data_IF_266230284977
#
_entry.id   IF_266230284977
#
_cell.length_a   1.000
_cell.length_b   1.000
_cell.length_c   1.000
_cell.angle_alpha   90.00
_cell.angle_beta   90.00
_cell.angle_gamma   90.00
#
_symmetry.space_group_name_H-M   'P 1'
#
loop_
_entity.id
_entity.type
_entity.pdbx_description
1 polymer ?
#
# COMPACT_ATOMS: atom_id res chain seq x y z
N UNK A 1 -19.63 8.43 9.16
CA UNK A 1 -19.39 7.58 7.38
C UNK A 1 -18.17 7.12 6.36
N UNK A 2 -18.04 6.18 6.62
CA UNK A 2 -17.21 5.76 5.79
C UNK A 2 -16.33 5.49 4.21
N UNK A 3 -15.89 5.93 3.96
CA UNK A 3 -15.09 5.64 2.72
C UNK A 3 -14.58 4.35 1.91
N UNK A 4 -14.86 4.30 1.09
CA UNK A 4 -13.89 2.65 0.43
C UNK A 4 -12.90 3.06 -0.10
N UNK A 5 -11.95 2.52 0.41
CA UNK A 5 -10.64 2.43 -0.32
C UNK A 5 -9.65 1.13 -0.48
N UNK A 6 -9.42 1.44 -1.71
CA UNK A 6 -8.86 0.43 -2.37
C UNK A 6 -7.46 0.07 -2.60
N UNK A 7 -6.84 -0.44 -1.86
CA UNK A 7 -5.13 -0.36 -1.86
C UNK A 7 -4.45 -1.19 -3.08
N UNK A 8 -3.73 -0.80 -4.09
CA UNK A 8 -3.07 -1.83 -5.09
C UNK A 8 -1.55 -1.81 -4.24
N UNK A 9 -1.35 -2.94 -4.53
CA UNK A 9 0.27 -3.49 -4.54
C UNK A 9 0.46 -4.45 -5.95
N UNK A 10 1.57 -4.34 -6.66
CA UNK A 10 2.56 -5.19 -7.55
C UNK A 10 3.48 -5.99 -6.47
N UNK A 11 4.02 -5.76 -5.66
CA UNK A 11 4.76 -6.21 -4.78
C UNK A 11 4.47 -6.62 -3.35
N UNK A 12 4.96 -7.73 -2.53
CA UNK A 12 4.57 -7.78 -1.24
C UNK A 12 5.14 -6.31 0.27
N UNK A 13 5.90 -5.89 -0.45
CA UNK A 13 6.40 -4.75 0.50
C UNK A 13 6.75 -4.91 1.67
N UNK A 14 7.38 -6.38 1.89
CA UNK A 14 7.28 -7.02 3.09
C UNK A 14 6.36 -6.69 3.98
N UNK A 15 5.33 -6.97 3.58
CA UNK A 15 3.85 -7.29 4.18
C UNK A 15 3.17 -5.70 4.56
N UNK A 16 3.76 -4.48 4.24
CA UNK A 16 3.33 -3.38 4.47
C UNK A 16 2.03 -3.05 4.49
N UNK A 17 1.51 -3.29 3.05
CA UNK A 17 0.32 -2.85 2.49
C UNK A 17 -0.73 -3.88 3.36
N UNK A 18 -0.65 -4.78 3.58
CA UNK A 18 -1.50 -5.64 4.39
C UNK A 18 -2.04 -5.79 5.80
N UNK A 19 -0.53 -5.22 6.66
CA UNK A 19 -0.67 -4.49 8.18
C UNK A 19 -1.33 -3.52 7.93
N UNK A 20 -1.37 -2.44 6.71
CA UNK A 20 -2.07 -1.08 6.78
C UNK A 20 -3.34 -1.40 7.17
N UNK A 21 -3.71 -2.18 5.86
CA UNK A 21 -5.08 -2.18 5.84
C UNK A 21 -5.72 -3.12 6.76
N UNK A 22 -4.85 -3.69 6.97
CA UNK A 22 -5.83 -4.84 8.85
C UNK A 22 -5.66 -3.45 9.84
N UNK A 23 -4.64 -2.97 10.23
CA UNK A 23 -4.90 -1.61 11.28
C UNK A 23 -6.20 -0.70 10.11
N UNK A 24 -6.41 -0.28 9.20
CA UNK A 24 -7.53 0.66 9.11
C UNK A 24 -9.00 0.27 9.07
N UNK A 25 -9.27 -1.60 8.71
CA UNK A 25 -10.34 -1.88 9.36
C UNK A 25 -10.38 -2.26 10.65
N UNK A 26 -9.73 -2.63 11.49
CA UNK A 26 -9.34 -2.24 12.92
C UNK A 26 -9.85 -1.01 13.56
N UNK A 27 -9.52 0.02 13.27
CA UNK A 27 -9.31 1.17 14.05
C UNK A 27 -9.88 2.37 13.07
N UNK A 28 -11.38 2.24 11.91
CA UNK A 28 -11.73 3.02 11.36
C UNK A 28 -12.96 2.16 10.78
N UNK A 29 -14.41 3.42 10.78
CA UNK A 29 -15.25 2.37 9.95
C UNK A 29 -15.37 2.53 8.18
N UNK A 30 -13.56 2.61 8.31
CA UNK A 30 -13.91 2.74 6.54
C UNK A 30 -14.35 1.30 5.84
N UNK A 31 -14.43 1.10 4.81
CA UNK A 31 -14.36 -0.33 3.35
C UNK A 31 -13.23 -0.53 2.96
N UNK A 32 -12.26 -0.88 3.70
CA UNK A 32 -11.27 -1.04 3.07
C UNK A 32 -10.41 -2.26 2.65
N UNK A 33 -10.01 -2.23 1.99
CA UNK A 33 -9.45 -3.83 1.09
C UNK A 33 -8.14 -3.86 0.23
N UNK A 34 -7.14 -4.70 0.30
CA UNK A 34 -5.95 -4.98 -0.43
C UNK A 34 -6.11 -5.64 -2.04
N UNK A 35 -5.61 -4.79 -2.76
CA UNK A 35 -5.58 -5.66 -4.50
C UNK A 35 -4.00 -6.12 -4.78
N UNK A 36 -3.47 -7.55 -4.37
CA UNK A 36 -2.02 -7.36 -4.81
C UNK A 36 -2.72 -7.94 -6.36
N UNK A 37 -1.14 -7.81 -6.86
CA UNK A 37 -2.12 -7.83 -8.58
C UNK A 37 -1.52 -9.68 -8.32
N UNK A 38 -0.45 -10.49 -7.47
CA UNK A 38 -0.36 -11.96 -7.67
C UNK A 38 -0.14 -12.84 -6.41
N UNK A 39 -0.51 -13.63 -6.16
CA UNK A 39 -0.06 -14.60 -4.87
C UNK A 39 1.46 -14.31 -4.65
N UNK A 40 1.73 -14.25 -3.18
CA UNK A 40 3.04 -14.20 -2.79
C UNK A 40 2.68 -15.49 -1.56
N UNK A 41 3.92 -16.04 -1.19
CA UNK A 41 4.51 -16.92 -0.45
C UNK A 41 3.97 -16.69 1.22
N UNK A 42 4.72 -15.42 1.50
CA UNK A 42 4.78 -15.04 2.48
C UNK A 42 4.12 -14.20 4.15
N UNK A 43 3.21 -13.29 3.06
CA UNK A 43 2.02 -12.70 3.53
C UNK A 43 0.60 -13.25 3.65
N UNK A 44 0.09 -12.43 4.61
CA UNK A 44 -1.40 -13.22 4.27
C UNK A 44 -1.93 -11.80 2.93
N UNK A 45 -3.65 -12.45 2.04
CA UNK A 45 -3.15 -11.74 0.97
C UNK A 45 -5.07 -11.74 1.65
N UNK A 46 -5.90 -10.09 0.62
CA UNK A 46 -7.14 -9.80 0.36
C UNK A 46 -8.25 -10.16 -0.77
N UNK A 47 -7.86 -9.89 -1.76
CA UNK A 47 -7.77 -9.61 -3.04
C UNK A 47 -6.59 -10.07 -4.01
N UNK A 48 -6.66 -10.89 -4.80
CA UNK A 48 -6.02 -11.37 -5.75
C UNK A 48 -5.64 -11.08 -6.92
N UNK A 49 -5.22 -10.12 -7.94
CA UNK A 49 -5.70 -9.45 -9.09
C UNK A 49 -5.80 -10.60 -10.28
N UNK A 50 -5.15 -11.41 -10.31
CA UNK A 50 -4.58 -12.43 -11.18
C UNK A 50 -5.68 -13.43 -11.24
N UNK A 51 -6.04 -13.62 -10.06
CA UNK A 51 -7.14 -14.84 -9.55
C UNK A 51 -8.54 -14.43 -10.06
N UNK A 52 -8.63 -12.92 -9.20
CA UNK A 52 -10.50 -12.34 -9.60
C UNK A 52 -9.84 -11.22 -10.00
N UNK A 53 -9.94 -11.07 -11.40
CA UNK A 53 -9.72 -9.53 -11.81
C UNK A 53 -10.85 -8.82 -11.71
N UNK A 54 -12.24 -9.74 -12.51
CA UNK A 54 -13.43 -9.15 -12.44
C UNK A 54 -13.86 -8.72 -11.47
N UNK A 55 -14.26 -9.02 -10.13
CA UNK A 55 -14.46 -8.30 -8.51
C UNK A 55 -13.25 -7.17 -8.53
N UNK A 56 -12.05 -7.40 -8.80
CA UNK A 56 -11.07 -6.02 -8.78
C UNK A 56 -11.68 -5.13 -9.58
N UNK A 57 -12.09 -5.26 -10.84
CA UNK A 57 -12.09 -3.68 -11.40
C UNK A 57 -14.08 -3.35 -11.20
N UNK A 58 -14.52 -4.18 -10.61
CA UNK A 58 -16.17 -3.35 -9.98
C UNK A 58 -16.07 -2.73 -8.64
N UNK A 59 -14.96 -3.37 -7.95
CA UNK A 59 -14.74 -2.94 -6.58
C UNK A 59 -13.81 -1.35 -6.57
N UNK A 60 -12.77 -1.32 -7.97
CA UNK A 60 -11.98 0.17 -8.18
C UNK A 60 -13.14 0.83 -9.08
N UNK A 61 -14.13 0.55 -9.65
CA UNK A 61 -15.89 1.74 -10.46
C UNK A 61 -16.20 2.04 -8.73
N UNK A 62 -16.12 1.63 -7.75
CA UNK A 62 -16.81 1.88 -7.16
C UNK A 62 -16.06 2.45 -5.65
N UNK A 63 -14.57 2.27 -5.95
CA UNK A 63 -13.77 3.33 -4.97
C UNK A 63 -14.12 4.67 -4.46
N UNK A 64 -14.32 5.35 -3.36
CA UNK A 64 -13.85 6.93 -2.93
C UNK A 64 -12.37 7.22 -3.36
N UNK A 65 -11.54 6.30 -2.42
CA UNK A 65 -10.35 6.61 -2.58
C UNK A 65 -9.76 5.23 -2.84
N UNK A 66 -8.42 5.47 -4.48
CA UNK A 66 -7.53 4.11 -4.59
C UNK A 66 -6.08 5.07 -3.78
N UNK A 67 -5.66 3.98 -3.21
CA UNK A 67 -4.15 3.75 -3.02
C UNK A 67 -3.14 3.43 -3.69
N UNK A 68 -1.87 3.50 -4.27
CA UNK A 68 -0.97 2.85 -5.13
C UNK A 68 0.24 2.73 -4.25
N UNK A 69 0.89 1.80 -4.18
CA UNK A 69 1.89 1.05 -3.90
C UNK A 69 2.92 0.96 -4.51
N UNK A 70 4.15 2.35 -4.36
CA UNK A 70 5.18 2.22 -4.27
C UNK A 70 5.35 2.45 -6.04
N UNK A 71 6.11 1.09 -7.05
CA UNK A 71 6.04 0.98 -8.08
C UNK A 71 5.01 1.41 -9.21
N UNK A 72 3.62 2.03 -8.58
CA UNK A 72 2.38 1.89 -9.30
C UNK A 72 2.12 3.36 -9.13
N UNK A 73 1.75 3.91 -10.14
CA UNK A 73 1.21 5.69 -10.54
C UNK A 73 -0.18 5.54 -11.15
N UNK A 74 -0.72 6.62 -11.64
CA UNK A 74 -1.95 6.90 -12.29
C UNK A 74 -1.59 6.22 -13.56
N UNK A 75 -0.66 5.66 -14.48
CA UNK A 75 -0.62 5.48 -15.81
C UNK A 75 -0.53 4.01 -15.55
N UNK A 76 0.10 3.37 -14.56
CA UNK A 76 0.28 2.17 -14.17
C UNK A 76 -0.66 0.99 -14.68
N UNK A 77 -0.40 0.02 -15.87
CA UNK A 77 -1.18 -0.67 -16.32
C UNK A 77 -1.08 -2.46 -15.96
N UNK A 78 -0.63 -2.27 -14.65
CA UNK A 78 -0.37 -3.75 -14.00
C UNK A 78 -1.60 -4.37 -13.90
N UNK A 79 -2.70 -3.64 -13.84
CA UNK A 79 -3.97 -4.38 -13.48
C UNK A 79 -4.90 -3.79 -14.41
N UNK A 80 -4.72 -3.80 -15.60
CA UNK A 80 -5.15 -3.75 -16.74
C UNK A 80 -6.55 -4.80 -16.67
N UNK A 81 -7.77 -4.43 -16.88
CA UNK A 81 -8.23 -2.80 -17.50
C UNK A 81 -8.39 -1.99 -16.75
N UNK A 82 -8.29 -1.66 -15.44
CA UNK A 82 -8.26 -0.69 -14.55
C UNK A 82 -7.52 0.51 -15.05
N UNK A 83 -8.42 1.24 -15.36
CA UNK A 83 -7.27 2.98 -16.14
C UNK A 83 -7.44 4.03 -14.73
N UNK A 84 -6.64 3.87 -13.69
CA UNK A 84 -6.52 4.64 -13.13
C UNK A 84 -6.95 6.34 -12.84
N UNK A 85 -5.97 6.77 -14.22
CA UNK A 85 -6.37 7.76 -14.34
C UNK A 85 -7.72 8.38 -14.66
N UNK A 86 -8.58 7.50 -15.62
CA UNK A 86 -9.47 7.81 -15.49
C UNK A 86 -10.94 7.81 -14.67
N UNK A 87 -10.41 6.60 -13.54
CA UNK A 87 -10.79 6.89 -12.09
C UNK A 87 -10.73 7.98 -11.56
N UNK A 88 -9.28 8.73 -11.49
CA UNK A 88 -9.25 10.05 -11.21
C UNK A 88 -9.88 11.21 -11.78
N UNK A 89 -10.41 11.40 -13.08
CA UNK A 89 -10.62 12.11 -13.54
C UNK A 89 -12.60 11.92 -13.34
N UNK A 90 -13.16 10.57 -12.99
CA UNK A 90 -14.70 10.78 -12.76
C UNK A 90 -14.77 11.18 -10.77
N UNK A 91 -13.88 11.29 -10.17
CA UNK A 91 -13.90 12.16 -8.76
C UNK A 91 -13.34 10.98 -7.92
N UNK A 92 -13.26 9.91 -8.41
CA UNK A 92 -11.65 9.13 -7.38
C UNK A 92 -10.56 9.76 -6.71
N UNK A 93 -10.50 9.85 -5.68
CA UNK A 93 -9.16 10.19 -5.09
C UNK A 93 -8.27 9.59 -5.34
N UNK A 94 -6.55 9.86 -5.65
CA UNK A 94 -5.88 8.91 -6.04
C UNK A 94 -4.45 9.62 -4.83
N UNK A 95 -3.96 8.71 -3.98
CA UNK A 95 -2.92 9.04 -3.42
C UNK A 95 -2.03 7.66 -3.73
N UNK A 96 -0.32 8.07 -3.45
CA UNK A 96 0.59 7.08 -3.90
C UNK A 96 1.27 6.99 -2.30
N UNK A 97 1.90 5.66 -2.18
CA UNK A 97 2.97 5.64 -1.30
C UNK A 97 4.22 5.25 -1.35
N UNK A 98 5.22 5.93 -1.35
CA UNK A 98 6.27 5.11 -0.98
C UNK A 98 6.91 4.45 0.08
N UNK A 99 7.36 3.26 -0.30
CA UNK A 99 8.25 2.67 0.72
C UNK A 99 9.98 2.56 0.07
N UNK A 100 10.33 2.68 -0.48
CA UNK A 100 11.90 2.56 -1.00
C UNK A 100 12.15 3.99 -1.38
N UNK A 101 13.81 3.92 -1.36
CA UNK A 101 14.31 4.97 -2.57
C UNK A 101 14.23 5.56 -3.63
N UNK A 102 13.75 6.51 -3.90
CA UNK A 102 13.54 7.17 -5.40
C UNK A 102 14.37 6.45 -6.92
N UNK A 103 15.40 6.81 -6.65
CA UNK A 103 16.46 5.35 -7.61
C UNK A 103 15.96 4.11 -7.92
N UNK A 104 15.49 3.33 -6.74
CA UNK A 104 15.12 2.09 -6.87
C UNK A 104 13.88 2.13 -7.35
N UNK A 105 12.80 2.92 -7.10
CA UNK A 105 11.44 3.23 -8.04
C UNK A 105 11.75 3.93 -9.52
N UNK A 106 12.30 4.47 -9.75
CA UNK A 106 13.04 4.91 -11.26
C UNK A 106 13.38 3.65 -11.50
N UNK A 107 13.98 2.62 -11.42
CA UNK A 107 15.30 1.42 -11.94
C UNK A 107 13.79 0.43 -12.48
N UNK A 108 12.78 0.35 -11.34
CA UNK A 108 12.30 -0.51 -11.46
C UNK A 108 11.09 -0.18 -12.51
N UNK A 109 10.18 1.33 -12.45
CA UNK A 109 9.36 1.21 -13.27
C UNK A 109 10.23 2.27 -15.03
N UNK A 110 11.42 2.18 -15.00
CA UNK A 110 11.57 2.27 -16.19
C UNK A 110 11.60 3.72 -16.35
N UNK A 111 11.81 4.71 -15.19
CA UNK A 111 11.92 6.05 -15.26
C UNK A 111 12.76 6.91 -14.95
N UNK A 112 13.06 8.31 -14.90
CA UNK A 112 14.46 8.96 -14.08
C UNK A 112 13.85 9.16 -12.76
N UNK A 113 14.42 9.53 -11.74
CA UNK A 113 14.53 9.47 -10.48
C UNK A 113 13.71 10.85 -10.46
N UNK A 114 14.11 11.85 -11.05
CA UNK A 114 13.12 13.52 -11.04
C UNK A 114 11.77 12.86 -11.58
N UNK A 115 11.70 12.65 -12.19
CA UNK A 115 9.65 11.86 -12.61
C UNK A 115 9.28 11.17 -11.75
N UNK A 116 10.32 10.43 -10.57
CA UNK A 116 9.52 9.87 -9.49
C UNK A 116 9.56 10.75 -8.34
N UNK A 117 10.24 11.97 -8.36
CA UNK A 117 9.70 13.17 -7.68
C UNK A 117 8.97 13.94 -7.45
N UNK A 118 8.95 14.29 -8.88
CA UNK A 118 7.54 15.04 -9.42
C UNK A 118 6.07 14.46 -9.56
N UNK A 119 5.95 13.40 -9.00
CA UNK A 119 4.88 13.05 -8.67
C UNK A 119 3.60 13.90 -8.84
N UNK A 120 2.59 13.88 -9.22
CA UNK A 120 1.44 14.91 -9.65
C UNK A 120 0.28 14.22 -8.34
N UNK A 121 0.49 13.09 -8.24
CA UNK A 121 -0.59 12.76 -6.78
C UNK A 121 0.10 13.23 -5.43
N UNK A 122 -0.91 13.49 -4.57
CA UNK A 122 -0.79 13.75 -2.90
C UNK A 122 0.08 11.73 -2.78
N UNK A 123 1.11 12.46 -1.83
CA UNK A 123 2.50 11.49 -1.65
C UNK A 123 2.60 11.09 -0.35
N UNK A 124 2.23 9.73 -0.13
CA UNK A 124 2.49 9.19 1.43
C UNK A 124 3.68 8.39 1.62
N UNK A 125 5.09 9.06 2.70
CA UNK A 125 6.26 8.03 3.12
C UNK A 125 6.12 7.60 4.28
N UNK A 126 6.92 6.38 4.86
CA UNK A 126 7.31 5.84 5.88
C UNK A 126 8.22 6.81 6.57
N UNK A 127 8.06 7.23 8.32
CA UNK A 127 8.72 7.92 8.94
C UNK A 127 9.61 7.67 9.28
N UNK A 128 10.72 6.92 8.81
CA UNK A 128 11.91 6.25 8.99
C UNK A 128 13.28 7.27 8.33
N UNK A 129 13.03 6.56 6.75
CA UNK A 129 14.56 7.07 6.22
C UNK A 129 13.79 7.72 4.80
N UNK A 130 12.35 7.55 4.43
CA UNK A 130 12.25 7.64 2.60
C UNK A 130 11.79 9.42 3.09
N UNK A 131 11.13 10.26 4.23
CA UNK A 131 10.64 11.42 4.11
C UNK A 131 12.07 12.29 3.65
N UNK A 132 13.33 11.80 3.94
CA UNK A 132 14.58 12.59 3.85
C UNK A 132 14.44 12.72 1.47
N UNK A 133 13.96 11.81 0.74
CA UNK A 133 13.81 11.75 -0.20
C UNK A 133 13.21 12.34 -0.83
N UNK A 134 11.53 12.53 -0.10
CA UNK A 134 10.54 13.08 -1.24
C UNK A 134 10.01 14.12 -0.66
N UNK A 135 10.34 15.04 -0.68
CA UNK A 135 10.23 16.07 0.11
C UNK A 135 8.33 16.82 -0.23
N UNK A 136 8.15 16.26 -0.93
CA UNK A 136 6.10 16.94 -1.26
C UNK A 136 5.50 15.69 -0.38
N UNK A 137 5.72 14.85 -0.08
CA UNK A 137 5.44 13.61 0.32
C UNK A 137 5.05 13.60 2.04
N UNK A 138 3.55 13.29 2.32
CA UNK A 138 3.21 13.74 4.01
C UNK A 138 4.22 12.38 4.68
N UNK A 139 4.60 12.20 5.80
CA UNK A 139 4.82 11.30 6.83
C UNK A 139 3.42 10.57 7.32
N UNK A 140 3.62 9.12 7.27
CA UNK A 140 2.59 8.24 7.38
C UNK A 140 3.11 7.38 8.22
N UNK A 141 2.91 7.35 9.82
CA UNK A 141 2.77 6.78 11.19
C UNK A 141 2.77 5.32 10.34
N UNK A 142 3.70 4.71 10.71
CA UNK A 142 3.65 3.14 10.44
C UNK A 142 2.75 2.29 11.83
N UNK A 143 2.40 1.91 10.92
CA UNK A 143 1.24 1.17 12.46
C UNK A 143 2.07 -0.16 12.44
N UNK A 144 3.17 -0.05 14.17
CA UNK A 144 3.74 -1.06 14.24
C UNK A 144 2.48 -2.52 15.09
N UNK A 145 2.00 -2.78 13.87
CA UNK A 145 1.34 -3.93 14.97
C UNK A 145 2.17 -5.39 15.43
N UNK A 146 2.23 -4.62 16.31
CA UNK A 146 3.15 -6.24 16.98
C UNK A 146 1.79 -6.96 17.14
N UNK A 147 2.00 -7.98 16.41
CA UNK A 147 1.20 -9.30 16.71
C UNK A 147 2.09 -10.35 18.00
N UNK A 148 0.66 -9.71 19.05
CA UNK A 148 0.97 -10.78 20.02
C UNK A 148 0.61 -11.92 19.60
N UNK A 149 1.33 -12.91 20.06
CA UNK A 149 1.72 -14.18 19.75
C UNK A 149 1.05 -14.74 20.54
N UNK A 150 0.35 -16.07 20.89
CA UNK A 150 -0.66 -16.39 21.50
C UNK A 150 0.26 -17.50 22.35
N UNK A 151 1.45 -17.21 22.39
CA UNK A 151 2.72 -17.63 23.43
C UNK A 151 2.79 -16.90 24.20
N UNK A 152 2.73 -17.15 25.59
CA UNK A 152 3.04 -15.91 26.83
C UNK A 152 4.64 -16.19 27.12
N UNK A 153 5.46 -15.52 27.10
CA UNK A 153 7.28 -15.34 27.36
C UNK A 153 6.97 -15.79 28.26
N UNK A 154 7.33 -17.09 28.43
CA UNK A 154 8.14 -18.04 30.00
C UNK A 154 9.38 -17.31 30.35
N UNK A 155 9.27 -16.11 31.21
CA UNK A 155 10.47 -15.37 31.62
C UNK A 155 11.18 -16.51 32.49
N UNK A 156 11.94 -17.56 31.92
CA UNK A 156 12.79 -17.76 32.96
C UNK A 156 13.56 -17.50 33.56
N UNK A 157 13.64 -16.46 34.62
CA UNK A 157 14.56 -15.78 35.33
C UNK A 157 15.82 -16.70 36.05
N UNK A 158 16.55 -17.28 35.63
CA UNK A 158 17.82 -17.44 36.23
C UNK A 158 18.47 -17.02 37.48
N UNK A 159 18.17 -16.85 38.91
CA UNK A 159 19.07 -16.19 39.68
C UNK A 159 19.71 -17.35 40.18
N UNK A 160 20.84 -17.10 40.97
CA UNK A 160 21.32 -17.77 41.95
C UNK A 160 22.35 -18.25 41.60
N UNK A 161 23.89 -18.45 41.70
CA UNK A 161 24.39 -18.04 42.97
C UNK A 161 25.66 -17.67 42.72
#
# INVERSE_FOLDING_TARGET
MGFRVLHFSSTPLAGAPIRLVQALREHTDHEVRLVDLQRWGLYDHDLVFSEQPDEVVELAAKADIIHLHNYLDSHSTCFAPIDFERLRRRGTALVRQFHTHPEFVAQVMGVSPSAVLSCPLPSLVIAQSQERFYPQARVSGTPLVFQRSSQAPRVLVGVNA
#
